data_IF_391117131753
#
_entry.id   IF_391117131753
#
_cell.length_a   1.000
_cell.length_b   1.000
_cell.length_c   1.000
_cell.angle_alpha   90.00
_cell.angle_beta   90.00
_cell.angle_gamma   90.00
#
_symmetry.space_group_name_H-M   'P 1'
#
loop_
_entity.id
_entity.type
_entity.pdbx_description
1 polymer ?
#
# COMPACT_ATOMS: atom_id res chain seq x y z
N UNK A 1 7.70 -4.72 -14.36
CA UNK A 1 8.13 -3.51 -13.63
C UNK A 1 8.00 -2.36 -13.44
N UNK A 2 8.33 -2.00 -12.23
CA UNK A 2 7.90 -0.53 -11.47
C UNK A 2 8.68 0.49 -11.98
N UNK A 3 7.54 1.43 -12.90
CA UNK A 3 8.21 2.16 -13.76
C UNK A 3 7.73 3.78 -12.94
N UNK A 4 6.51 3.65 -11.99
CA UNK A 4 6.12 4.83 -11.97
C UNK A 4 5.03 4.66 -10.52
N UNK A 5 6.17 4.92 -9.45
CA UNK A 5 5.61 5.10 -7.95
C UNK A 5 4.88 6.55 -7.55
N UNK A 6 3.25 6.38 -7.37
CA UNK A 6 2.71 7.28 -6.65
C UNK A 6 2.95 7.76 -4.93
N UNK A 7 3.40 8.24 -4.56
CA UNK A 7 3.52 8.87 -3.32
C UNK A 7 2.78 10.31 -2.48
N UNK A 8 1.94 9.63 -1.51
CA UNK A 8 0.67 10.49 -0.71
C UNK A 8 1.99 11.50 0.21
N UNK A 9 1.89 12.62 -0.25
CA UNK A 9 2.33 13.66 0.41
C UNK A 9 1.16 14.51 1.37
N UNK A 10 1.06 14.36 2.94
CA UNK A 10 -0.05 14.70 3.64
C UNK A 10 0.31 15.65 4.41
N UNK A 11 2.00 15.57 4.97
CA UNK A 11 2.15 16.18 6.18
C UNK A 11 2.50 15.42 7.32
N UNK A 12 1.74 14.57 7.61
CA UNK A 12 1.89 13.19 8.76
C UNK A 12 2.84 13.09 9.34
N UNK A 13 3.04 12.69 10.61
CA UNK A 13 4.05 12.01 11.06
C UNK A 13 4.59 11.01 10.18
N UNK A 14 4.15 10.03 10.25
CA UNK A 14 4.11 8.76 9.30
C UNK A 14 4.94 9.36 7.48
N UNK A 15 5.16 10.65 7.44
CA UNK A 15 5.54 10.89 6.07
C UNK A 15 6.42 10.79 6.09
N UNK A 16 7.76 10.92 6.35
CA UNK A 16 8.97 10.63 6.43
C UNK A 16 9.61 8.84 6.42
N UNK A 17 8.47 8.18 7.07
CA UNK A 17 8.83 6.51 6.95
C UNK A 17 8.45 6.33 5.65
N UNK A 18 7.23 7.17 5.38
CA UNK A 18 6.47 6.70 3.46
C UNK A 18 7.65 7.38 2.74
N UNK A 19 8.25 8.26 2.62
CA UNK A 19 8.90 8.51 1.88
C UNK A 19 10.44 8.32 1.54
N UNK A 20 11.04 7.28 3.11
CA UNK A 20 11.98 6.05 3.01
C UNK A 20 11.82 5.31 2.16
N UNK A 21 10.71 4.50 2.10
CA UNK A 21 9.96 3.38 1.71
C UNK A 21 10.25 3.79 -0.10
N UNK A 22 9.28 4.62 -0.41
CA UNK A 22 9.17 4.98 -1.65
C UNK A 22 10.39 5.67 -2.60
N UNK A 23 11.21 6.01 -1.82
CA UNK A 23 12.77 6.73 -2.80
C UNK A 23 13.53 5.62 -2.75
N UNK A 24 13.96 4.74 -1.45
CA UNK A 24 14.43 3.04 -1.55
C UNK A 24 13.82 2.49 -2.78
N UNK A 25 12.48 2.48 -3.21
CA UNK A 25 11.98 1.68 -4.14
C UNK A 25 12.28 2.36 -5.82
N UNK A 26 11.98 4.03 -5.76
CA UNK A 26 12.44 4.46 -6.81
C UNK A 26 13.52 3.97 -7.26
N UNK A 27 14.61 4.34 -6.29
CA UNK A 27 16.07 4.03 -6.65
C UNK A 27 16.34 2.58 -7.45
N UNK A 28 15.63 1.44 -6.74
CA UNK A 28 15.75 0.54 -6.28
C UNK A 28 15.51 -0.27 -7.99
N UNK A 29 14.22 0.47 -8.69
CA UNK A 29 13.94 0.41 -9.74
C UNK A 29 13.49 1.20 -10.72
N UNK A 30 14.44 2.12 -10.86
CA UNK A 30 14.97 3.22 -11.55
C UNK A 30 13.37 3.78 -11.91
N UNK A 31 12.78 4.12 -10.93
CA UNK A 31 11.34 4.24 -11.20
C UNK A 31 11.72 5.90 -11.23
N UNK A 32 10.29 6.36 -11.81
CA UNK A 32 9.53 7.91 -11.64
C UNK A 32 8.77 8.03 -10.43
N UNK A 33 9.48 8.87 -9.74
CA UNK A 33 8.65 9.33 -8.15
C UNK A 33 7.45 10.24 -8.70
N UNK A 34 5.82 10.32 -8.16
CA UNK A 34 5.14 11.21 -8.16
C UNK A 34 4.88 11.64 -7.00
N UNK A 35 5.06 12.52 -6.67
CA UNK A 35 5.13 12.95 -5.08
C UNK A 35 3.48 13.66 -5.14
N UNK A 36 1.91 13.15 -4.48
CA UNK A 36 0.69 14.11 -4.59
C UNK A 36 0.08 14.57 -3.23
N UNK A 37 0.00 15.25 -3.33
CA UNK A 37 -0.83 16.50 -2.37
C UNK A 37 -1.51 16.93 -2.31
N UNK A 38 -2.42 17.08 -1.73
CA UNK A 38 -4.27 17.44 -1.74
C UNK A 38 -4.62 18.49 -0.83
N UNK A 39 -5.50 18.80 -1.18
CA UNK A 39 -6.38 20.51 -1.10
C UNK A 39 -7.16 19.68 0.35
N UNK A 40 -7.65 18.50 0.52
CA UNK A 40 -8.45 18.29 0.99
C UNK A 40 -9.50 18.11 1.24
N UNK A 41 -10.00 19.42 0.41
CA UNK A 41 -11.56 19.53 -0.73
C UNK A 41 -11.44 19.94 -1.52
N UNK A 42 -12.53 19.72 -2.82
CA UNK A 42 -12.47 20.24 -4.08
C UNK A 42 -12.40 21.80 -4.27
N UNK A 43 -12.61 22.68 -5.16
CA UNK A 43 -12.73 24.16 -4.86
C UNK A 43 -14.64 24.62 -5.10
N UNK A 44 -15.04 23.94 -5.74
CA UNK A 44 -16.54 23.88 -6.15
C UNK A 44 -17.13 23.38 -5.01
N UNK A 45 -16.62 22.40 -4.23
CA UNK A 45 -17.38 21.64 -2.73
C UNK A 45 -17.35 22.81 -1.64
N UNK A 46 -16.01 23.46 -1.61
CA UNK A 46 -15.40 24.50 -0.72
C UNK A 46 -16.43 25.83 -1.11
N UNK A 47 -16.60 26.21 -2.48
CA UNK A 47 -17.05 27.26 -3.11
C UNK A 47 -18.52 27.29 -2.45
N UNK A 48 -19.56 25.72 -2.26
CA UNK A 48 -21.09 25.47 -2.35
C UNK A 48 -20.79 25.88 -0.49
N UNK A 49 -19.88 25.48 0.41
CA UNK A 49 -19.64 25.37 1.52
C UNK A 49 -19.88 26.92 2.31
N UNK A 50 -19.26 27.32 1.82
CA UNK A 50 -19.12 28.97 2.02
C UNK A 50 -20.35 30.08 1.60
N UNK A 51 -20.68 29.51 0.20
CA UNK A 51 -21.33 30.48 -0.16
C UNK A 51 -20.51 31.08 -1.46
N UNK A 52 -19.14 30.79 -1.66
CA UNK A 52 -19.19 31.68 -2.11
C UNK A 52 -19.19 31.65 -4.18
N UNK A 53 -20.28 30.53 -4.32
CA UNK A 53 -20.50 30.24 -5.24
C UNK A 53 -20.29 30.89 -6.85
N UNK A 54 -20.54 32.08 -6.05
CA UNK A 54 -20.61 33.50 -7.79
C UNK A 54 -19.10 33.98 -7.67
N UNK A 55 -18.37 33.52 -7.20
CA UNK A 55 -16.78 33.92 -6.80
C UNK A 55 -16.08 32.93 -8.10
N UNK A 56 -15.44 34.19 -8.96
CA UNK A 56 -14.74 33.65 -10.46
C UNK A 56 -13.27 33.15 -9.89
N UNK A 57 -13.02 33.59 -8.81
CA UNK A 57 -11.42 32.94 -8.34
C UNK A 57 -11.57 32.49 -6.81
N UNK A 58 -10.74 31.75 -6.52
CA UNK A 58 -10.55 31.24 -4.87
C UNK A 58 -10.43 32.49 -4.09
N UNK A 59 -10.84 32.32 -3.37
CA UNK A 59 -11.12 33.39 -1.85
C UNK A 59 -9.71 32.88 -0.96
N UNK A 60 -9.30 33.94 -0.03
CA UNK A 60 -8.21 33.64 0.98
C UNK A 60 -8.00 32.25 1.31
N UNK A 61 -8.89 31.54 2.53
CA UNK A 61 -9.00 30.98 2.58
C UNK A 61 -8.74 29.57 2.12
N UNK A 62 -9.30 29.41 0.79
CA UNK A 62 -8.68 28.34 -0.41
C UNK A 62 -7.37 28.69 -0.68
N UNK A 63 -6.50 29.33 -0.96
CA UNK A 63 -5.44 30.00 -1.16
C UNK A 63 -4.51 29.59 0.14
N UNK A 64 -4.60 29.31 1.17
CA UNK A 64 -4.32 28.74 2.52
C UNK A 64 -4.10 27.20 2.51
N UNK A 65 -5.47 26.81 1.96
CA UNK A 65 -5.35 25.57 1.66
C UNK A 65 -4.21 24.52 0.31
N UNK A 66 -4.35 25.46 -0.77
CA UNK A 66 -3.18 25.49 -2.04
C UNK A 66 -1.80 25.88 -1.84
N UNK A 67 -1.69 26.84 -0.21
CA UNK A 67 -0.20 26.86 0.00
C UNK A 67 0.31 25.78 0.85
N UNK A 68 -0.38 25.58 1.57
CA UNK A 68 0.32 24.22 2.51
C UNK A 68 0.01 23.26 2.12
N UNK A 69 -0.80 22.91 1.04
CA UNK A 69 -0.33 21.52 -0.15
C UNK A 69 1.11 21.92 -0.42
N UNK A 70 1.17 22.88 -0.78
CA UNK A 70 2.48 23.40 -1.96
C UNK A 70 3.72 23.27 -1.30
N UNK A 71 3.77 23.98 0.42
CA UNK A 71 4.62 23.61 1.42
C UNK A 71 4.97 22.12 1.75
N UNK A 72 3.98 20.70 1.74
CA UNK A 72 4.36 20.00 1.86
C UNK A 72 4.91 19.42 0.99
N UNK A 73 4.57 19.33 -0.29
CA UNK A 73 5.41 19.41 -1.61
C UNK A 73 7.11 19.37 -1.83
N UNK A 74 6.85 21.15 -0.92
CA UNK A 74 8.64 21.45 -0.94
C UNK A 74 9.07 20.14 0.06
N UNK A 75 8.61 20.37 1.31
CA UNK A 75 9.02 19.10 1.55
C UNK A 75 9.93 18.27 1.49
N UNK A 76 8.65 17.22 0.56
CA UNK A 76 8.59 16.29 -0.39
C UNK A 76 9.85 16.25 -1.51
N UNK A 77 9.89 17.55 -2.12
CA UNK A 77 10.96 17.66 -3.37
C UNK A 77 12.32 17.67 -2.70
N UNK A 78 12.67 18.43 -1.56
CA UNK A 78 13.65 18.29 -0.30
C UNK A 78 14.27 16.92 -0.16
N UNK A 79 13.47 16.34 0.35
CA UNK A 79 13.66 14.61 1.11
C UNK A 79 14.16 13.78 -0.31
N UNK A 80 13.06 13.93 -1.44
CA UNK A 80 13.45 13.07 -2.37
C UNK A 80 15.21 13.17 -3.62
N UNK A 81 15.38 14.51 -3.26
CA UNK A 81 16.60 15.08 -3.83
C UNK A 81 17.63 14.88 -2.75
N UNK A 82 17.78 14.45 -1.51
CA UNK A 82 18.62 14.15 -0.65
C UNK A 82 18.50 12.42 -0.63
N UNK A 83 17.29 11.88 -1.44
CA UNK A 83 17.61 10.81 -1.70
C UNK A 83 18.26 10.22 -2.74
N UNK A 84 18.74 10.69 -3.73
CA UNK A 84 19.42 10.37 -4.78
C UNK A 84 18.24 9.76 -5.65
N UNK A 85 16.99 10.40 -5.75
CA UNK A 85 15.91 9.69 -6.60
C UNK A 85 15.99 10.90 -8.01
N UNK A 86 16.69 10.05 -8.84
CA UNK A 86 17.02 10.82 -10.55
C UNK A 86 15.94 11.07 -10.91
N UNK A 87 14.77 10.91 -11.00
CA UNK A 87 13.29 11.10 -11.75
C UNK A 87 12.26 11.40 -10.87
N UNK A 88 11.51 12.40 -10.34
CA UNK A 88 10.37 12.52 -9.90
C UNK A 88 9.91 14.11 -10.30
N UNK A 89 8.40 14.12 -10.04
CA UNK A 89 7.58 14.97 -9.95
C UNK A 89 6.93 15.50 -9.38
N UNK A 90 6.35 17.06 -8.72
CA UNK A 90 5.23 17.50 -8.00
C UNK A 90 3.85 17.68 -7.97
N UNK A 91 2.80 17.14 -7.36
CA UNK A 91 1.35 17.07 -8.01
C UNK A 91 0.55 17.55 -7.19
N UNK A 92 -0.03 19.03 -7.07
CA UNK A 92 -1.43 19.61 -6.30
C UNK A 92 -2.17 19.22 -6.72
N UNK A 93 -3.42 18.59 -6.12
CA UNK A 93 -4.66 18.41 -6.27
C UNK A 93 -5.63 19.33 -5.99
N UNK A 94 -6.77 19.47 -6.12
CA UNK A 94 -7.91 20.06 -5.34
C UNK A 94 -9.01 19.67 -4.93
N UNK A 95 -8.23 18.89 -4.77
CA UNK A 95 -9.65 17.60 -4.02
C UNK A 95 -9.26 16.58 -2.46
N UNK A 96 -10.39 16.23 -2.39
CA UNK A 96 -10.09 15.34 -1.44
C UNK A 96 -9.14 14.26 -1.75
N UNK A 97 -8.80 13.47 -0.65
CA UNK A 97 -7.06 12.84 -0.60
C UNK A 97 -8.09 11.51 -1.68
N UNK A 98 -8.62 10.68 -1.18
CA UNK A 98 -9.32 9.82 -1.54
C UNK A 98 -9.26 10.08 -3.45
N UNK A 99 -9.97 10.91 -3.70
CA UNK A 99 -10.56 10.98 -5.17
C UNK A 99 -9.09 11.32 -5.69
N UNK A 100 -8.44 12.71 -5.23
CA UNK A 100 -7.09 12.90 -5.68
C UNK A 100 -5.91 11.21 -6.40
N UNK A 101 -6.13 11.13 -5.48
CA UNK A 101 -4.78 9.29 -5.30
C UNK A 101 -5.36 8.46 -6.40
N UNK A 102 -7.25 8.07 -6.14
CA UNK A 102 -7.51 7.31 -6.92
C UNK A 102 -7.55 7.77 -8.35
N UNK A 103 -7.47 9.13 -8.86
CA UNK A 103 -7.05 9.45 -9.99
C UNK A 103 -6.12 9.32 -10.50
N UNK A 104 -5.17 10.03 -9.67
CA UNK A 104 -3.21 9.77 -10.19
C UNK A 104 -3.41 8.27 -9.88
N UNK A 105 -3.56 7.46 -9.07
CA UNK A 105 -3.14 5.97 -9.26
C UNK A 105 -3.38 5.22 -10.70
N UNK A 106 -3.83 5.64 -11.21
CA UNK A 106 -3.97 5.16 -12.76
C UNK A 106 -2.75 5.28 -13.76
N UNK A 107 -1.97 6.17 -13.37
CA UNK A 107 -0.98 5.95 -14.33
C UNK A 107 0.39 6.32 -13.70
N UNK A 108 0.14 5.17 -12.42
CA UNK A 108 1.07 4.57 -11.32
C UNK A 108 1.56 3.00 -11.31
N UNK A 109 2.46 2.45 -11.55
CA UNK A 109 2.51 1.11 -10.98
C UNK A 109 2.09 0.51 -9.40
N UNK A 110 2.84 1.64 -8.90
CA UNK A 110 2.75 1.35 -7.37
C UNK A 110 1.96 2.60 -6.64
N UNK A 111 1.77 2.21 -5.20
CA UNK A 111 1.03 3.52 -4.61
C UNK A 111 1.20 3.29 -3.40
N UNK A 112 2.14 4.39 -3.09
CA UNK A 112 2.51 4.13 -1.72
C UNK A 112 2.25 4.97 -0.77
N UNK A 113 1.61 4.77 0.60
CA UNK A 113 0.16 5.02 1.54
C UNK A 113 1.50 4.66 3.02
N UNK A 114 0.80 5.39 3.95
CA UNK A 114 0.45 5.07 5.81
C UNK A 114 -0.43 4.76 5.74
N UNK A 115 -0.78 4.05 6.87
CA UNK A 115 -1.73 3.79 7.60
C UNK A 115 -2.50 5.09 8.74
N UNK A 116 -3.10 5.90 8.58
CA UNK A 116 -3.31 6.70 9.73
C UNK A 116 -3.05 6.63 10.97
N UNK A 117 -2.96 7.55 11.49
CA UNK A 117 -2.29 7.19 13.27
C UNK A 117 -3.59 6.54 14.10
N UNK A 118 -3.67 5.77 14.50
CA UNK A 118 -5.18 5.19 14.77
C UNK A 118 -5.27 5.87 16.02
N UNK A 119 -4.35 6.84 16.95
CA UNK A 119 -5.06 7.24 18.49
C UNK A 119 -4.90 8.61 18.00
N UNK A 120 -5.08 9.24 16.83
CA UNK A 120 -5.98 10.94 16.69
C UNK A 120 -7.09 10.56 16.48
N UNK A 121 -8.18 11.15 17.29
CA UNK A 121 -9.49 11.23 17.46
C UNK A 121 -10.11 12.65 16.44
N UNK A 122 -8.59 13.21 16.11
CA UNK A 122 -9.05 14.58 15.51
C UNK A 122 -9.34 14.16 13.73
N UNK A 123 -8.21 13.27 13.52
CA UNK A 123 -8.04 12.85 11.99
C UNK A 123 -9.87 12.04 11.90
N UNK A 124 -10.16 12.45 10.32
CA UNK A 124 -11.46 12.41 10.33
C UNK A 124 -11.58 10.46 9.71
N UNK A 125 -12.50 9.91 9.71
CA UNK A 125 -12.39 7.92 9.62
C UNK A 125 -12.19 7.76 8.16
N UNK A 126 -12.79 8.91 7.45
CA UNK A 126 -12.26 8.71 5.99
C UNK A 126 -10.87 8.61 5.62
N UNK A 127 -9.86 9.44 6.77
CA UNK A 127 -8.19 9.49 5.96
C UNK A 127 -8.02 8.01 6.48
N UNK A 128 -8.43 7.82 7.78
CA UNK A 128 -7.79 6.08 8.44
C UNK A 128 -8.12 4.88 7.29
N UNK A 129 -9.51 5.22 6.29
CA UNK A 129 -9.69 4.15 5.72
C UNK A 129 -8.99 4.52 4.00
N UNK A 130 -8.06 5.17 3.92
CA UNK A 130 -7.25 5.44 2.66
C UNK A 130 -6.78 4.49 2.07
N UNK A 131 -5.94 3.61 2.69
CA UNK A 131 -5.62 2.47 2.10
C UNK A 131 -6.90 1.52 1.80
N UNK A 132 -7.74 1.12 2.65
CA UNK A 132 -8.48 0.22 2.29
C UNK A 132 -9.69 0.71 0.81
N UNK A 133 -9.94 2.36 0.92
CA UNK A 133 -10.26 2.78 -0.16
C UNK A 133 -9.99 2.68 -1.67
N UNK A 134 -8.00 3.01 -1.58
CA UNK A 134 -7.29 2.32 -2.41
C UNK A 134 -7.17 0.91 -3.26
N UNK A 135 -7.28 0.32 -1.88
CA UNK A 135 -7.02 -1.13 -2.88
C UNK A 135 -8.53 -1.53 -2.92
N UNK A 136 -9.16 -1.29 -2.72
CA UNK A 136 -10.56 -1.33 -3.16
C UNK A 136 -11.20 -0.69 -4.76
N UNK A 137 -10.67 0.09 -4.68
CA UNK A 137 -11.72 1.01 -5.74
C UNK A 137 -10.43 1.22 -6.87
N UNK A 138 -9.18 0.91 -6.45
CA UNK A 138 -8.22 1.24 -7.38
C UNK A 138 -7.96 0.27 -8.22
N UNK A 139 -6.83 0.33 -9.35
CA UNK A 139 -6.87 -0.56 -10.29
C UNK A 139 -5.47 -0.76 -10.07
N UNK A 140 -4.84 -0.24 -9.13
CA UNK A 140 -3.22 -1.02 -8.77
C UNK A 140 -2.51 -0.92 -7.19
N UNK A 141 -2.07 -1.99 -7.28
CA UNK A 141 -1.41 -2.20 -5.80
C UNK A 141 -1.27 -1.30 -4.80
N UNK A 142 -1.53 -1.48 -3.65
CA UNK A 142 -1.18 -0.43 -2.76
C UNK A 142 0.26 -0.49 -1.68
N UNK A 143 0.87 -0.07 -1.16
CA UNK A 143 1.68 -0.48 -0.64
C UNK A 143 1.56 0.06 0.62
N UNK A 144 1.62 -0.36 2.12
CA UNK A 144 1.23 0.59 3.08
C UNK A 144 2.12 0.51 4.24
N UNK A 145 3.23 1.81 4.10
CA UNK A 145 4.01 1.64 5.23
C UNK A 145 3.58 2.06 6.53
N UNK A 146 4.56 1.17 7.29
CA UNK A 146 4.35 1.80 8.70
C UNK A 146 4.92 3.14 8.88
N UNK A 147 4.33 3.88 10.32
CA UNK A 147 4.77 4.65 10.90
C UNK A 147 6.21 4.74 11.37
N UNK A 148 6.66 3.77 12.03
CA UNK A 148 8.15 3.40 12.38
C UNK A 148 9.07 2.48 11.62
N UNK A 149 8.51 2.49 10.07
CA UNK A 149 9.59 2.27 9.26
C UNK A 149 10.44 2.81 9.11
N UNK A 150 12.03 1.97 9.17
CA UNK A 150 13.50 2.69 9.22
C UNK A 150 14.18 1.93 7.74
N UNK A 151 15.13 2.46 7.57
CA UNK A 151 15.82 1.36 6.50
C UNK A 151 16.35 0.37 6.55
N UNK A 152 14.79 -0.11 7.05
CA UNK A 152 15.22 -1.70 6.82
C UNK A 152 15.19 -2.41 4.56
N UNK A 153 15.87 -3.17 4.73
CA UNK A 153 15.77 -3.72 3.30
C UNK A 153 14.49 -4.14 2.85
N UNK A 154 13.58 -3.51 1.69
CA UNK A 154 12.56 -4.01 1.09
C UNK A 154 13.18 -3.87 -0.36
N UNK A 155 12.68 -5.30 -0.58
CA UNK A 155 11.83 -6.48 -0.13
C UNK A 155 12.59 -7.13 1.19
N UNK A 156 13.73 -7.49 1.07
CA UNK A 156 14.72 -8.31 2.30
C UNK A 156 14.26 -9.90 2.18
N UNK A 157 13.45 -10.36 3.16
CA UNK A 157 12.76 -11.08 2.99
C UNK A 157 11.71 -10.96 2.96
N UNK A 158 10.90 -11.82 2.03
CA UNK A 158 9.12 -11.02 1.59
C UNK A 158 8.03 -12.06 2.22
N UNK A 159 7.14 -12.11 2.92
CA UNK A 159 6.09 -13.10 3.29
C UNK A 159 5.18 -12.99 2.61
N UNK A 160 4.26 -14.01 1.98
CA UNK A 160 3.59 -13.59 0.81
C UNK A 160 2.25 -14.66 1.57
N UNK A 161 1.13 -14.49 1.96
CA UNK A 161 -0.42 -14.99 1.79
C UNK A 161 -0.37 -15.53 0.80
N UNK A 162 -0.83 -16.77 0.42
CA UNK A 162 -1.56 -17.30 -0.08
C UNK A 162 -2.56 -18.29 0.54
N UNK A 163 -3.87 -18.03 -0.66
CA UNK A 163 -5.10 -18.69 -0.10
C UNK A 163 -6.03 -19.11 -1.28
N UNK A 164 -5.01 -19.16 -2.75
CA UNK A 164 -5.78 -19.72 -3.80
C UNK A 164 -6.61 -18.21 -4.52
N UNK A 165 -7.23 -17.39 -3.89
CA UNK A 165 -8.31 -16.45 -4.14
C UNK A 165 -7.27 -15.74 -5.41
N UNK A 166 -8.08 -14.90 -6.03
CA UNK A 166 -8.21 -13.46 -7.31
C UNK A 166 -7.17 -13.02 -6.81
N UNK A 167 -7.85 -12.51 -5.40
CA UNK A 167 -6.58 -11.35 -4.74
C UNK A 167 -5.18 -11.58 -4.53
N UNK A 168 -5.06 -12.88 -3.88
CA UNK A 168 -3.40 -13.45 -3.86
C UNK A 168 -3.34 -13.69 -5.23
N UNK A 169 -3.62 -13.95 -6.40
CA UNK A 169 -2.79 -13.93 -7.50
C UNK A 169 -2.67 -12.55 -8.28
N UNK A 170 -3.87 -11.15 -8.02
CA UNK A 170 -3.31 -9.76 -8.34
C UNK A 170 -2.78 -9.55 -7.24
N UNK A 171 -2.11 -9.53 -6.25
CA UNK A 171 -1.28 -9.04 -5.14
C UNK A 171 0.17 -9.67 -5.40
N UNK A 172 0.28 -11.37 -5.61
CA UNK A 172 1.38 -11.69 -6.34
C UNK A 172 1.49 -11.48 -7.65
N UNK A 173 1.29 -10.99 -8.59
CA UNK A 173 1.39 -10.71 -10.08
C UNK A 173 1.88 -9.27 -9.85
N UNK A 174 1.12 -8.85 -9.02
CA UNK A 174 2.10 -6.85 -8.73
C UNK A 174 2.67 -7.02 -8.22
N UNK A 175 3.11 -7.94 -7.18
CA UNK A 175 4.64 -8.05 -5.98
C UNK A 175 5.35 -8.51 -7.04
N UNK A 176 5.51 -9.04 -8.22
CA UNK A 176 6.16 -9.86 -8.59
C UNK A 176 7.84 -9.21 -9.04
N UNK A 177 8.01 -7.84 -9.55
CA UNK A 177 9.28 -7.16 -9.43
C UNK A 177 9.57 -7.05 -8.19
N UNK A 178 9.50 -7.05 -7.14
CA UNK A 178 9.85 -6.63 -5.70
C UNK A 178 10.32 -8.56 -5.25
N UNK A 179 9.35 -9.09 -5.61
CA UNK A 179 9.72 -10.38 -5.42
C UNK A 179 10.95 -11.36 -5.88
N UNK A 180 11.08 -11.10 -7.51
CA UNK A 180 12.07 -11.28 -8.18
C UNK A 180 13.72 -10.86 -7.18
N UNK A 181 13.67 -9.61 -6.37
CA UNK A 181 14.92 -9.05 -5.90
C UNK A 181 14.49 -9.33 -4.20
N UNK A 182 13.70 -10.40 -3.72
CA UNK A 182 13.78 -10.95 -2.55
C UNK A 182 14.57 -12.03 -2.11
N UNK A 183 15.44 -11.39 -0.97
CA UNK A 183 16.73 -12.74 -0.95
C UNK A 183 16.07 -14.04 -0.43
N UNK A 184 14.59 -14.24 0.28
CA UNK A 184 13.95 -15.51 0.02
C UNK A 184 12.27 -14.97 0.18
N UNK A 185 10.98 -15.78 -0.63
CA UNK A 185 10.16 -15.58 -0.47
C UNK A 185 9.18 -16.70 0.48
N UNK A 186 8.83 -16.33 1.17
CA UNK A 186 8.15 -17.00 1.91
C UNK A 186 6.61 -17.33 1.85
N UNK A 187 6.27 -18.60 0.87
CA UNK A 187 5.01 -18.33 0.87
C UNK A 187 4.06 -18.91 1.80
N UNK A 188 3.45 -18.69 2.65
CA UNK A 188 2.70 -18.44 3.34
C UNK A 188 1.68 -19.21 3.41
N UNK A 189 1.19 -20.17 3.93
CA UNK A 189 -0.30 -21.59 4.10
C UNK A 189 -0.56 -21.46 5.10
N UNK A 190 -1.87 -20.74 6.05
CA UNK A 190 -2.36 -20.47 7.33
C UNK A 190 -3.67 -21.46 6.93
N UNK A 191 -3.70 -22.73 7.63
CA UNK A 191 -4.60 -24.00 7.83
C UNK A 191 -5.55 -24.04 6.20
N UNK A 192 -3.97 -24.50 5.17
CA UNK A 192 -5.09 -24.78 4.12
C UNK A 192 -5.52 -26.03 4.39
N UNK A 193 -6.99 -25.85 3.86
CA UNK A 193 -8.40 -26.41 4.47
C UNK A 193 -7.70 -28.12 3.30
N UNK A 194 -7.85 -29.47 3.48
CA UNK A 194 -8.07 -30.89 2.84
C UNK A 194 -7.86 -30.82 1.43
N UNK A 195 -6.93 -31.38 0.85
CA UNK A 195 -6.89 -31.25 -0.77
C UNK A 195 -8.29 -31.09 -1.43
N UNK A 196 -8.09 -29.90 -1.96
CA UNK A 196 -9.36 -29.44 -2.34
C UNK A 196 -8.95 -29.42 -3.81
N UNK A 197 -9.81 -28.86 -4.77
CA UNK A 197 -9.52 -28.54 -6.30
C UNK A 197 -8.20 -26.85 -6.12
N UNK A 198 -8.49 -26.37 -5.56
CA UNK A 198 -7.96 -25.26 -5.61
C UNK A 198 -6.10 -25.43 -5.10
N UNK A 199 -5.66 -26.65 -4.61
CA UNK A 199 -4.48 -25.93 -4.08
C UNK A 199 -3.61 -27.58 -4.34
N UNK A 200 -4.42 -28.13 -5.18
CA UNK A 200 -3.72 -29.84 -5.54
C UNK A 200 -3.16 -30.73 -4.72
N UNK A 201 -2.44 -31.71 -4.80
CA UNK A 201 -1.63 -33.23 -3.53
C UNK A 201 -0.86 -32.38 -3.08
N UNK A 202 -0.50 -31.31 -3.29
CA UNK A 202 0.78 -30.39 -2.20
C UNK A 202 0.35 -28.55 -2.72
N UNK A 203 -0.07 -28.16 -1.49
CA UNK A 203 -0.73 -26.58 -0.97
C UNK A 203 0.59 -26.14 -1.22
N UNK A 204 0.32 -24.59 -2.46
CA UNK A 204 1.04 -23.47 -2.42
C UNK A 204 2.44 -24.43 -3.59
N UNK A 205 2.82 -25.89 -4.16
CA UNK A 205 3.57 -25.37 -5.17
C UNK A 205 3.62 -25.43 -6.29
N UNK A 206 1.97 -25.76 -7.14
CA UNK A 206 2.23 -24.67 -8.06
C UNK A 206 2.67 -23.27 -8.17
N UNK A 207 1.96 -22.27 -6.97
CA UNK A 207 2.68 -20.75 -7.32
C UNK A 207 3.76 -20.68 -6.42
N UNK A 208 4.74 -21.91 -5.77
CA UNK A 208 5.77 -21.65 -5.83
C UNK A 208 7.12 -21.88 -6.99
N UNK A 209 6.42 -22.79 -7.70
CA UNK A 209 6.57 -23.06 -9.16
C UNK A 209 6.77 -21.62 -9.88
N UNK A 210 5.10 -20.94 -9.96
CA UNK A 210 5.42 -19.80 -10.55
C UNK A 210 6.14 -19.05 -10.62
N UNK A 211 6.37 -18.81 -8.98
CA UNK A 211 7.30 -17.48 -8.65
C UNK A 211 8.30 -17.95 -8.73
N UNK A 212 9.20 -19.22 -8.48
CA UNK A 212 10.35 -19.41 -9.47
C UNK A 212 10.97 -19.06 -10.62
N UNK A 213 9.82 -19.78 -11.42
CA UNK A 213 10.07 -19.04 -12.61
C UNK A 213 10.31 -17.40 -13.24
N UNK A 214 9.48 -17.01 -12.05
CA UNK A 214 9.75 -15.36 -12.33
C UNK A 214 11.22 -14.85 -11.42
N UNK A 215 11.93 -16.05 -10.69
CA UNK A 215 12.82 -15.63 -10.64
C UNK A 215 13.40 -15.46 -8.74
N UNK A 216 12.21 -15.67 -8.37
CA UNK A 216 12.07 -15.60 -7.17
C UNK A 216 12.70 -17.27 -6.32
N UNK A 217 13.09 -16.94 -5.01
CA UNK A 217 13.75 -18.02 -4.54
C UNK A 217 12.89 -18.29 -3.20
N UNK A 218 11.61 -18.93 -3.49
CA UNK A 218 11.22 -19.38 -2.65
C UNK A 218 10.55 -20.53 -1.39
N UNK A 219 10.17 -20.57 -0.65
CA UNK A 219 10.14 -21.26 0.43
C UNK A 219 8.69 -21.61 0.94
N UNK A 220 8.26 -22.89 0.65
CA UNK A 220 6.62 -22.95 1.39
C UNK A 220 6.27 -23.50 2.64
N UNK A 221 5.71 -22.49 3.56
CA UNK A 221 5.35 -22.31 4.76
C UNK A 221 4.15 -22.69 4.96
N UNK A 222 3.49 -23.34 5.64
CA UNK A 222 2.69 -24.07 6.04
C UNK A 222 1.96 -23.86 7.58
N UNK A 223 1.21 -23.05 7.59
CA UNK A 223 0.85 -22.97 9.72
C UNK A 223 -0.43 -23.82 9.60
N UNK A 224 -0.36 -24.36 11.17
CA UNK A 224 -1.49 -24.91 11.46
C UNK A 224 -1.88 -24.51 12.79
N UNK A 225 -3.17 -23.40 12.95
CA UNK A 225 -2.79 -22.68 13.85
C UNK A 225 -4.43 -22.02 14.30
N UNK A 226 -4.78 -21.87 15.80
CA UNK A 226 -5.67 -21.69 16.06
C UNK A 226 -6.16 -19.98 16.32
N UNK A 227 -4.68 -19.28 16.07
CA UNK A 227 -4.63 -17.79 15.51
C UNK A 227 -5.11 -17.21 14.57
N UNK A 228 -5.44 -16.09 14.54
CA UNK A 228 -6.25 -15.65 13.25
C UNK A 228 -5.40 -15.51 11.88
N UNK A 229 -5.76 -15.31 11.05
CA UNK A 229 -4.79 -15.69 9.69
C UNK A 229 -3.81 -14.40 9.64
N UNK A 230 -4.39 -13.46 9.93
CA UNK A 230 -3.73 -11.75 10.48
C UNK A 230 -2.48 -12.48 11.23
N UNK A 231 -2.72 -12.67 12.32
CA UNK A 231 -1.76 -12.74 13.62
C UNK A 231 -0.77 -14.27 12.62
N UNK A 232 -1.02 -15.27 12.71
CA UNK A 232 -0.31 -15.87 11.80
C UNK A 232 1.11 -15.02 11.04
N UNK A 233 0.41 -14.43 9.90
CA UNK A 233 1.31 -13.82 8.72
C UNK A 233 1.91 -12.96 9.64
N UNK A 234 0.97 -12.14 10.43
CA UNK A 234 2.18 -11.15 11.44
C UNK A 234 3.53 -11.89 12.05
N UNK A 235 2.81 -12.71 12.80
CA UNK A 235 4.25 -14.30 13.90
C UNK A 235 4.99 -14.10 13.04
N UNK A 236 4.86 -15.15 10.84
CA UNK A 236 5.77 -15.40 10.06
C UNK A 236 6.50 -13.91 10.13
N UNK A 237 5.83 -13.00 9.18
CA UNK A 237 6.85 -11.60 9.34
C UNK A 237 8.10 -11.16 9.95
N UNK A 238 7.12 -11.22 11.73
CA UNK A 238 8.38 -11.16 12.78
C UNK A 238 9.44 -12.26 12.96
N UNK A 239 9.31 -13.54 12.85
CA UNK A 239 9.99 -14.29 13.10
C UNK A 239 11.03 -14.73 11.82
N UNK A 240 10.71 -14.57 10.71
CA UNK A 240 11.81 -14.69 9.51
C UNK A 240 12.13 -13.22 8.99
N UNK A 241 12.05 -11.78 10.03
CA UNK A 241 12.97 -11.21 9.84
C UNK A 241 12.55 -9.89 8.37
N UNK A 242 10.61 -10.28 7.91
CA UNK A 242 10.51 -9.56 7.00
C UNK A 242 10.72 -8.37 6.68
N UNK A 243 11.24 -8.28 5.55
CA UNK A 243 10.90 -6.79 4.77
C UNK A 243 9.64 -6.23 4.02
N UNK A 244 8.65 -6.87 4.06
CA UNK A 244 7.80 -6.98 3.07
C UNK A 244 6.61 -8.15 3.66
N UNK A 245 5.69 -7.85 3.30
CA UNK A 245 4.17 -8.63 3.76
C UNK A 245 3.44 -8.52 1.74
N UNK A 246 3.25 -9.30 1.37
CA UNK A 246 1.82 -9.42 0.33
C UNK A 246 0.96 -10.47 0.72
N UNK A 247 -0.30 -9.74 0.66
CA UNK A 247 -1.80 -10.63 0.32
C UNK A 247 -2.69 -9.85 -0.16
N UNK A 248 -3.32 -10.65 -0.99
CA UNK A 248 -5.07 -10.02 -1.02
C UNK A 248 -5.99 -9.31 -0.65
N UNK A 249 -6.28 -8.78 -1.12
CA UNK A 249 -6.76 -7.41 -0.39
C UNK A 249 -8.33 -7.88 -0.44
N UNK A 250 -9.15 -7.65 0.35
CA UNK A 250 -10.91 -7.92 0.61
C UNK A 250 -11.39 -9.47 -0.21
N UNK A 251 -10.87 -10.64 -0.09
CA UNK A 251 -10.86 -11.96 -1.08
C UNK A 251 -12.10 -12.21 -0.26
N UNK A 252 -12.74 -12.86 -0.90
CA UNK A 252 -14.72 -13.73 -0.72
C UNK A 252 -13.87 -15.10 -0.23
N UNK A 253 -13.74 -15.49 0.73
CA UNK A 253 -13.89 -17.03 1.25
C UNK A 253 -15.07 -17.45 0.61
N UNK A 254 -15.03 -18.38 0.18
CA UNK A 254 -16.68 -19.39 -0.36
C UNK A 254 -17.53 -19.72 0.74
N UNK A 255 -17.40 -19.19 2.57
CA UNK A 255 -18.18 -20.10 3.54
C UNK A 255 -18.93 -18.86 4.17
N UNK A 256 -18.05 -17.29 4.40
CA UNK A 256 -19.02 -16.65 5.38
C UNK A 256 -18.98 -15.04 5.08
N UNK A 257 -20.03 -14.81 4.54
CA UNK A 257 -20.90 -14.02 3.90
C UNK A 257 -21.49 -12.80 5.14
N UNK A 258 -20.35 -12.96 6.20
CA UNK A 258 -20.74 -12.02 7.33
C UNK A 258 -19.13 -10.77 7.97
N UNK A 259 -17.72 -11.60 7.40
CA UNK A 259 -16.53 -11.13 7.70
C UNK A 259 -15.87 -10.41 5.71
N UNK A 260 -16.47 -9.04 5.78
CA UNK A 260 -15.60 -8.37 4.76
C UNK A 260 -14.77 -7.99 5.27
N UNK A 261 -13.62 -8.43 4.83
CA UNK A 261 -12.15 -8.29 4.84
C UNK A 261 -11.28 -8.50 6.42
N UNK A 262 -12.08 -9.42 7.28
CA UNK A 262 -11.37 -8.96 8.70
C UNK A 262 -9.76 -9.32 8.41
N UNK A 263 -9.04 -9.84 8.05
CA UNK A 263 -7.61 -10.35 7.40
C UNK A 263 -7.00 -9.33 7.18
N UNK A 264 -7.18 -8.51 6.07
CA UNK A 264 -7.08 -7.57 5.60
C UNK A 264 -6.97 -6.18 6.27
N UNK A 265 -8.19 -5.97 7.26
CA UNK A 265 -7.82 -4.87 8.30
C UNK A 265 -7.34 -4.86 9.11
N UNK A 266 -7.37 -6.27 9.63
CA UNK A 266 -6.07 -6.80 11.29
C UNK A 266 -4.95 -6.30 10.32
N UNK A 267 -4.33 -6.94 9.16
CA UNK A 267 -2.80 -6.69 8.82
C UNK A 267 -3.02 -4.97 8.39
N UNK A 268 -3.40 -4.08 7.89
CA UNK A 268 -3.85 -2.73 7.72
C UNK A 268 -3.66 -1.78 9.18
N UNK A 269 -4.10 -2.43 10.30
CA UNK A 269 -4.24 -1.80 11.61
C UNK A 269 -2.99 -2.28 12.70
N UNK A 270 -2.39 -3.83 11.61
CA UNK A 270 -1.35 -4.07 13.23
C UNK A 270 0.07 -4.45 12.57
N UNK A 271 0.27 -4.40 11.30
CA UNK A 271 1.28 -4.87 10.52
C UNK A 271 2.60 -3.61 10.63
N UNK A 272 3.99 -4.37 10.75
CA UNK A 272 4.64 -3.32 11.51
C UNK A 272 5.83 -3.17 10.29
N UNK A 273 5.03 -4.05 9.00
CA UNK A 273 6.24 -4.07 7.92
C UNK A 273 5.63 -3.19 6.87
N UNK A 274 6.14 -3.53 5.98
CA UNK A 274 5.81 -2.79 4.71
C UNK A 274 4.75 -4.06 3.93
N UNK A 275 3.25 -3.58 3.85
CA UNK A 275 2.48 -4.68 3.46
C UNK A 275 2.12 -3.79 2.10
N UNK A 276 1.94 -4.86 1.18
CA UNK A 276 1.22 -4.68 -0.27
C UNK A 276 0.37 -5.35 -0.19
N UNK A 277 -0.68 -4.99 -1.00
CA UNK A 277 -2.16 -5.20 -1.07
C UNK A 277 -2.73 -4.72 -2.48
N UNK A 278 -3.47 -5.68 -3.22
CA UNK A 278 -4.10 -5.48 -4.36
C UNK A 278 -5.46 -6.25 -4.41
N UNK A 279 -6.32 -5.90 -5.37
CA UNK A 279 -8.08 -6.33 -5.17
C UNK A 279 -8.32 -6.86 -6.23
#
# INVERSE_FOLDING_TARGET
>A
MIKTILVHVDGSDAQDSRLRAACFLANACDAHLVGGADTGIGWLDYALLTGAVAATTAGPDFEVLRATARARLAVFEDAVRRAGVASFESRLIEDEARYALLLQSRYADLVVLSRGAQADPAQPMRARALPDHLALHGARPVLVVPPDYADQPLPGTAVVGWDGSMQAIAAIAAALPLLARADIVRLALVNPEAPGELHGEQPGADMALYLARHGARVDVVVERTRATVGEALMGMARDYGAGLMVTGAYGHGRYREWMLGGVTRELLERARVPLLIAH
#
